data_IF_321398575386
#
_entry.id   IF_321398575386
#
_cell.length_a   1.000
_cell.length_b   1.000
_cell.length_c   1.000
_cell.angle_alpha   90.00
_cell.angle_beta   90.00
_cell.angle_gamma   90.00
#
_symmetry.space_group_name_H-M   'P 1'
#
loop_
_entity.id
_entity.type
_entity.pdbx_description
1 polymer ?
#
# COMPACT_ATOMS: atom_id res chain seq x y z
N UNK A 1 8.53 33.07 -15.82
CA UNK A 1 7.66 32.23 -16.27
C UNK A 1 7.29 31.57 -14.92
N UNK A 2 6.23 31.51 -14.57
CA UNK A 2 5.84 30.80 -13.40
C UNK A 2 5.66 29.12 -13.99
N UNK A 3 6.18 28.39 -12.87
CA UNK A 3 5.85 27.21 -12.87
C UNK A 3 5.28 26.42 -13.05
N UNK A 4 4.53 25.65 -14.09
CA UNK A 4 3.13 24.95 -14.09
C UNK A 4 3.23 24.34 -12.90
N UNK A 5 2.56 24.01 -12.10
CA UNK A 5 2.00 23.03 -10.61
C UNK A 5 2.52 22.00 -11.52
N UNK A 6 2.89 21.05 -10.66
CA UNK A 6 3.65 19.64 -10.86
C UNK A 6 1.69 19.09 -10.42
N UNK A 7 1.45 18.32 -11.74
CA UNK A 7 0.33 17.70 -11.44
C UNK A 7 0.26 16.49 -9.80
N UNK A 8 -0.28 16.36 -8.97
CA UNK A 8 -0.49 16.16 -7.90
C UNK A 8 -0.44 14.31 -7.71
N UNK A 9 -0.10 13.63 -8.98
CA UNK A 9 0.52 12.72 -9.29
C UNK A 9 2.25 12.48 -9.25
N UNK A 10 2.95 13.93 -9.95
CA UNK A 10 4.18 13.22 -10.30
C UNK A 10 4.46 14.26 -8.71
N UNK A 11 4.11 15.61 -7.98
CA UNK A 11 4.39 15.31 -6.82
C UNK A 11 4.53 14.43 -5.07
N UNK A 12 3.54 13.20 -6.00
CA UNK A 12 3.32 11.98 -5.20
C UNK A 12 4.77 11.00 -5.22
N UNK A 13 5.00 10.84 -6.45
CA UNK A 13 6.35 10.28 -7.36
C UNK A 13 7.39 10.86 -6.92
N UNK A 14 7.29 12.52 -6.86
CA UNK A 14 8.54 12.83 -5.86
C UNK A 14 8.78 12.39 -4.45
N UNK A 15 7.64 12.53 -3.70
CA UNK A 15 8.03 12.49 -2.22
C UNK A 15 8.13 10.67 -1.99
N UNK A 16 7.50 9.82 -2.54
CA UNK A 16 8.17 8.86 -2.70
C UNK A 16 9.09 8.31 -2.74
N UNK A 17 9.67 8.91 -3.47
CA UNK A 17 11.32 8.86 -4.36
C UNK A 17 12.74 9.34 -3.05
N UNK A 18 11.79 9.76 -2.24
CA UNK A 18 12.55 10.90 -0.92
C UNK A 18 12.91 9.76 0.21
N UNK A 19 11.71 8.85 0.00
CA UNK A 19 11.52 7.54 1.41
C UNK A 19 12.86 6.87 1.21
N UNK A 20 12.85 6.51 2.81
CA UNK A 20 13.91 5.35 2.77
C UNK A 20 13.16 4.15 2.83
N UNK A 21 13.79 2.91 3.04
CA UNK A 21 13.18 1.34 2.61
C UNK A 21 12.50 1.30 3.58
N UNK A 22 12.41 1.74 4.89
CA UNK A 22 11.35 1.52 5.95
C UNK A 22 10.28 2.30 6.15
N UNK A 23 10.76 3.51 5.49
CA UNK A 23 8.93 4.78 5.37
C UNK A 23 8.37 4.20 4.48
N UNK A 24 9.17 3.93 2.84
CA UNK A 24 8.29 3.15 1.84
C UNK A 24 7.56 1.85 2.80
N UNK A 25 8.02 1.10 3.04
CA UNK A 25 7.52 -0.53 3.46
C UNK A 25 6.40 -0.06 4.39
N UNK A 26 6.38 0.86 5.17
CA UNK A 26 5.29 1.14 6.01
C UNK A 26 3.86 2.31 4.82
N UNK A 27 4.55 2.85 4.52
CA UNK A 27 3.23 3.50 3.12
C UNK A 27 2.73 2.17 2.54
N UNK A 28 3.94 1.50 1.76
CA UNK A 28 3.09 -0.05 1.15
C UNK A 28 2.17 -0.59 1.86
N UNK A 29 2.57 -0.88 2.92
CA UNK A 29 1.71 -1.98 3.46
C UNK A 29 0.72 -1.26 4.14
N UNK A 30 0.21 0.41 4.31
CA UNK A 30 -0.70 0.83 4.42
C UNK A 30 -1.53 0.46 3.50
N UNK A 31 -1.16 1.15 1.96
CA UNK A 31 -1.65 0.82 0.77
C UNK A 31 -2.50 -0.55 0.41
N UNK A 32 -1.26 -1.55 0.94
CA UNK A 32 -1.93 -2.80 0.72
C UNK A 32 -3.41 -3.48 1.21
N UNK A 33 -3.09 -2.73 2.84
CA UNK A 33 -3.93 -3.03 3.58
C UNK A 33 -5.58 -2.48 3.04
N UNK A 34 -5.52 -1.42 2.54
CA UNK A 34 -6.63 -0.72 2.20
C UNK A 34 -7.18 -1.29 0.77
N UNK A 35 -5.90 -1.24 -0.44
CA UNK A 35 -6.16 -1.68 -1.52
C UNK A 35 -7.23 -3.28 -1.66
N UNK A 36 -6.19 -4.45 -0.78
CA UNK A 36 -6.95 -5.28 -1.17
C UNK A 36 -7.52 -6.13 0.20
N UNK A 37 -8.20 -4.99 1.02
CA UNK A 37 -8.74 -5.20 2.49
C UNK A 37 -7.58 -6.45 3.14
N UNK A 38 -6.66 -6.59 3.12
CA UNK A 38 -6.20 -7.31 4.24
C UNK A 38 -5.96 -7.44 5.88
N UNK A 39 -6.40 -8.62 6.50
CA UNK A 39 -7.08 -8.45 7.61
C UNK A 39 -6.11 -8.19 8.48
N UNK A 40 -4.74 -8.61 7.55
CA UNK A 40 -3.45 -8.62 9.51
C UNK A 40 -2.39 -8.97 8.08
N UNK A 41 -1.42 -8.21 8.12
CA UNK A 41 -0.19 -7.70 7.30
C UNK A 41 1.11 -7.99 8.38
N UNK A 42 1.58 -9.50 8.24
CA UNK A 42 2.93 -9.91 9.20
C UNK A 42 4.00 -8.91 8.44
N UNK A 43 4.74 -8.18 8.79
CA UNK A 43 6.03 -7.15 8.97
C UNK A 43 7.31 -8.02 9.58
N UNK A 44 7.88 -8.68 8.83
CA UNK A 44 9.60 -9.58 9.06
C UNK A 44 10.54 -8.77 9.31
N UNK A 45 10.73 -7.30 8.51
CA UNK A 45 11.67 -6.43 8.44
C UNK A 45 11.95 -5.71 9.02
N UNK A 46 11.49 -5.35 10.06
CA UNK A 46 11.51 -3.70 10.80
C UNK A 46 11.89 -4.27 12.01
N UNK A 47 13.13 -3.25 12.25
CA UNK A 47 13.30 -3.63 14.10
C UNK A 47 12.75 -2.36 14.67
N UNK A 48 12.16 -3.10 16.05
CA UNK A 48 11.19 -2.54 16.79
C UNK A 48 12.48 -1.00 16.93
N UNK A 49 11.70 0.13 17.28
CA UNK A 49 12.05 1.50 17.55
C UNK A 49 13.58 2.35 16.65
N UNK A 50 13.37 1.74 15.52
CA UNK A 50 14.20 1.77 14.23
C UNK A 50 13.87 2.03 12.81
N UNK A 51 13.48 3.03 12.29
CA UNK A 51 13.49 2.80 10.75
C UNK A 51 14.16 1.89 10.14
N UNK A 52 15.49 1.05 10.44
CA UNK A 52 16.47 0.58 9.81
C UNK A 52 14.96 -1.25 9.62
N UNK A 53 15.37 -1.60 8.24
CA UNK A 53 15.40 -2.98 7.75
C UNK A 53 16.14 -4.26 8.19
N UNK A 54 15.56 -5.06 8.77
CA UNK A 54 16.66 -6.12 8.96
C UNK A 54 16.09 -7.07 7.42
N UNK A 55 17.66 -7.97 7.21
CA UNK A 55 17.14 -8.74 5.87
C UNK A 55 16.45 -9.99 6.19
N UNK A 56 15.24 -9.73 5.91
CA UNK A 56 13.78 -10.48 5.64
C UNK A 56 13.56 -11.25 4.21
N UNK A 57 13.28 -12.03 4.08
CA UNK A 57 12.43 -12.82 2.94
C UNK A 57 11.40 -13.83 3.25
N UNK A 58 10.48 -13.45 2.40
CA UNK A 58 9.51 -11.71 2.05
C UNK A 58 9.93 -11.05 3.34
N UNK A 59 9.64 -9.40 3.05
CA UNK A 59 9.76 -8.00 3.85
C UNK A 59 8.43 -8.14 4.97
N UNK A 60 7.31 -9.01 4.07
CA UNK A 60 5.74 -9.03 5.07
C UNK A 60 5.65 -10.29 4.45
N UNK A 61 4.29 -10.78 5.29
CA UNK A 61 3.83 -11.72 4.54
C UNK A 61 2.31 -11.55 5.40
N UNK A 62 1.09 -12.05 3.80
CA UNK A 62 -0.11 -12.20 4.88
C UNK A 62 -0.90 -13.76 4.88
N UNK A 63 -1.63 -14.20 5.58
CA UNK A 63 -2.38 -15.40 6.05
C UNK A 63 -3.37 -15.31 5.89
N UNK A 64 -3.86 -16.03 4.31
CA UNK A 64 -5.46 -16.01 3.70
C UNK A 64 -6.10 -16.63 4.57
N UNK A 65 -7.57 -16.80 4.88
CA UNK A 65 -8.32 -17.47 5.01
C UNK A 65 -8.22 -19.49 5.04
N UNK A 66 -7.91 -19.37 3.47
CA UNK A 66 -7.59 -20.98 3.25
C UNK A 66 -6.46 -21.56 3.44
N UNK A 67 -5.31 -20.42 4.50
CA UNK A 67 -4.37 -21.25 4.79
C UNK A 67 -3.12 -21.38 4.21
N UNK A 68 -3.34 -20.36 3.21
CA UNK A 68 -2.22 -19.87 2.23
C UNK A 68 -1.50 -18.61 2.19
N UNK A 69 -0.65 -18.33 1.97
CA UNK A 69 0.47 -17.50 2.16
C UNK A 69 0.71 -16.20 1.03
N UNK A 70 0.07 -15.05 0.77
CA UNK A 70 0.87 -14.10 0.03
C UNK A 70 2.35 -13.22 0.51
N UNK A 71 3.08 -13.51 -0.01
CA UNK A 71 4.39 -13.28 0.36
C UNK A 71 4.09 -11.76 -0.33
N UNK A 72 5.07 -10.68 0.42
CA UNK A 72 5.45 -9.58 -0.34
C UNK A 72 6.93 -9.00 0.11
N UNK A 73 7.30 -8.06 -1.00
CA UNK A 73 8.67 -7.54 -1.17
C UNK A 73 8.50 -6.39 -1.64
N UNK A 74 9.39 -5.79 -1.23
CA UNK A 74 9.19 -3.69 -1.40
C UNK A 74 10.88 -4.03 -2.08
N UNK A 75 11.09 -2.36 -2.69
CA UNK A 75 12.33 -2.47 -3.52
C UNK A 75 12.27 -0.82 -3.47
N UNK A 76 13.60 -0.17 -2.88
CA UNK A 76 13.31 1.28 -3.02
C UNK A 76 14.46 1.83 -4.26
N UNK A 77 15.03 0.44 -4.61
CA UNK A 77 15.99 0.78 -5.51
C UNK A 77 15.97 1.81 -7.13
N UNK A 78 16.62 2.58 -7.10
CA UNK A 78 16.05 3.11 -8.75
C UNK A 78 16.89 3.03 -9.54
N UNK A 79 17.74 2.31 -9.68
CA UNK A 79 18.28 0.99 -10.77
C UNK A 79 18.39 -0.29 -10.27
N UNK A 80 18.56 -0.95 -11.60
CA UNK A 80 18.61 -2.21 -11.26
C UNK A 80 17.26 -3.09 -10.76
N UNK A 81 16.34 -1.83 -10.99
CA UNK A 81 14.94 -2.50 -10.33
C UNK A 81 14.66 -3.70 -10.31
N UNK A 82 14.50 -4.15 -11.83
CA UNK A 82 14.21 -5.52 -12.70
C UNK A 82 14.81 -6.86 -11.92
N UNK A 83 16.09 -6.83 -11.92
CA UNK A 83 17.06 -7.93 -11.69
C UNK A 83 17.04 -8.29 -10.42
N UNK A 84 16.80 -7.24 -9.36
CA UNK A 84 15.97 -7.06 -7.88
C UNK A 84 15.08 -7.59 -7.98
N UNK A 85 14.22 -7.34 -8.49
CA UNK A 85 12.98 -7.55 -8.04
C UNK A 85 12.70 -9.11 -8.30
N UNK A 86 13.20 -9.53 -9.41
CA UNK A 86 13.49 -11.03 -10.49
C UNK A 86 13.91 -11.99 -9.03
N UNK A 87 15.04 -11.34 -8.34
CA UNK A 87 16.13 -11.78 -7.61
C UNK A 87 15.33 -12.19 -5.71
N UNK A 88 14.47 -11.07 -5.85
CA UNK A 88 13.75 -11.14 -4.48
C UNK A 88 12.28 -12.04 -4.57
N UNK A 89 11.66 -12.44 -5.64
CA UNK A 89 10.96 -13.31 -5.72
C UNK A 89 11.65 -14.51 -6.06
N UNK A 90 12.66 -15.07 -6.43
CA UNK A 90 13.01 -16.27 -6.89
C UNK A 90 13.74 -16.61 -4.80
N UNK A 91 13.76 -15.66 -4.25
CA UNK A 91 14.03 -16.05 -3.19
C UNK A 91 13.44 -16.60 -2.25
N UNK A 92 11.82 -16.26 -2.69
CA UNK A 92 10.94 -16.47 -1.85
C UNK A 92 10.56 -17.64 -2.01
N UNK A 93 11.30 -18.90 -2.89
CA UNK A 93 11.43 -20.07 -3.07
C UNK A 93 12.83 -20.71 -2.80
N UNK A 94 13.04 -20.28 -2.11
CA UNK A 94 14.59 -20.78 -1.87
C UNK A 94 14.31 -21.72 0.12
N UNK A 95 14.67 -22.60 -0.20
CA UNK A 95 13.83 -23.30 1.05
C UNK A 95 15.13 -23.00 2.16
N UNK A 96 16.40 -22.48 2.14
CA UNK A 96 16.75 -22.21 2.93
C UNK A 96 16.66 -20.84 3.80
N UNK A 97 15.91 -19.62 2.99
CA UNK A 97 15.43 -18.37 3.03
C UNK A 97 13.92 -18.79 3.75
N UNK A 98 13.12 -19.08 3.08
CA UNK A 98 11.32 -19.23 3.20
C UNK A 98 10.96 -20.79 3.53
N UNK A 99 10.63 -21.25 4.95
CA UNK A 99 10.14 -22.33 5.19
C UNK A 99 8.85 -22.51 4.71
N UNK A 100 8.66 -22.23 3.60
CA UNK A 100 6.71 -22.65 3.52
C UNK A 100 6.46 -23.27 2.24
N UNK A 101 6.57 -24.45 2.15
CA UNK A 101 5.96 -24.86 1.09
C UNK A 101 5.65 -24.07 -0.29
N UNK A 102 6.10 -24.68 -1.11
CA UNK A 102 5.37 -23.69 -2.75
C UNK A 102 4.16 -23.72 -2.90
N UNK A 103 3.37 -25.64 -2.65
CA UNK A 103 1.74 -24.93 -2.68
C UNK A 103 0.95 -23.98 -2.69
N UNK A 104 1.59 -23.58 -1.08
CA UNK A 104 0.77 -22.72 -0.05
C UNK A 104 1.24 -21.49 -0.20
N UNK A 105 2.30 -20.72 -0.77
CA UNK A 105 2.20 -19.67 -1.59
C UNK A 105 1.34 -19.48 -2.64
N UNK A 106 0.40 -18.64 -2.59
CA UNK A 106 -0.84 -17.90 -3.14
C UNK A 106 -0.44 -17.31 -4.65
N UNK A 107 0.17 -15.81 -3.72
CA UNK A 107 0.49 -14.90 -4.25
C UNK A 107 2.10 -14.36 -4.16
N UNK A 108 2.65 -13.54 -4.39
CA UNK A 108 3.52 -12.33 -4.25
C UNK A 108 3.47 -11.12 -5.29
N UNK A 109 3.49 -10.46 -4.00
CA UNK A 109 3.34 -8.72 -4.45
C UNK A 109 4.70 -8.21 -4.35
N UNK A 110 5.55 -7.36 -5.53
CA UNK A 110 6.54 -6.45 -5.24
C UNK A 110 5.81 -5.58 -5.33
N UNK A 111 6.34 -4.52 -4.37
CA UNK A 111 5.96 -3.20 -4.48
C UNK A 111 7.67 -2.57 -4.71
N UNK A 112 7.85 -1.02 -5.60
CA UNK A 112 8.66 -0.36 -6.09
C UNK A 112 8.84 0.73 -6.31
N UNK A 113 9.87 1.60 -6.05
CA UNK A 113 9.72 3.18 -6.06
C UNK A 113 10.28 3.39 -7.56
N UNK A 114 10.16 2.61 -8.34
CA UNK A 114 11.28 2.70 -9.82
C UNK A 114 9.67 2.88 -10.94
N UNK A 115 9.89 3.27 -11.81
CA UNK A 115 8.78 3.12 -12.98
C UNK A 115 8.62 1.81 -13.50
N UNK A 116 7.66 1.45 -13.77
CA UNK A 116 6.88 -0.08 -13.84
C UNK A 116 8.15 -0.33 -15.52
N UNK A 117 7.80 -1.79 -14.89
CA UNK A 117 8.45 -2.34 -15.92
C UNK A 117 7.80 -2.66 -16.79
N UNK A 118 8.37 -3.55 -18.47
CA UNK A 118 8.13 -3.27 -19.54
C UNK A 118 7.69 -4.74 -19.41
N UNK A 119 6.43 -4.72 -20.52
CA UNK A 119 5.49 -6.63 -21.03
C UNK A 119 6.30 -7.30 -20.97
N UNK A 120 7.72 -7.17 -21.32
CA UNK A 120 8.82 -8.19 -21.81
C UNK A 120 9.44 -8.64 -20.90
N UNK A 121 10.28 -7.70 -19.66
CA UNK A 121 10.52 -8.17 -18.41
C UNK A 121 9.47 -8.64 -17.15
N UNK A 122 8.13 -8.17 -17.80
CA UNK A 122 7.28 -9.07 -16.78
C UNK A 122 6.66 -10.18 -17.03
N UNK A 123 6.98 -10.33 -18.59
CA UNK A 123 6.78 -12.13 -19.18
C UNK A 123 7.95 -12.90 -18.53
N UNK A 124 9.57 -12.34 -18.62
CA UNK A 124 10.33 -13.39 -17.98
C UNK A 124 10.59 -13.24 -16.36
N UNK A 125 9.90 -12.14 -15.82
CA UNK A 125 9.49 -12.93 -14.34
C UNK A 125 8.43 -13.52 -14.44
N UNK A 126 7.31 -13.78 -14.90
CA UNK A 126 6.25 -14.80 -14.95
C UNK A 126 7.13 -16.26 -15.47
N UNK A 127 7.71 -16.47 -16.00
CA UNK A 127 7.75 -17.30 -16.79
C UNK A 127 8.92 -18.25 -16.01
N UNK A 128 9.96 -17.54 -15.30
CA UNK A 128 10.66 -18.33 -14.25
C UNK A 128 10.06 -18.45 -13.08
N UNK A 129 8.79 -18.55 -13.11
CA UNK A 129 7.59 -18.83 -11.29
C UNK A 129 6.83 -19.53 -12.43
N UNK A 130 6.44 -21.05 -11.97
CA UNK A 130 5.22 -21.25 -12.55
C UNK A 130 4.43 -21.69 -11.34
N UNK A 131 2.90 -21.20 -11.58
CA UNK A 131 2.16 -21.62 -10.52
C UNK A 131 1.70 -20.96 -9.83
N UNK A 132 2.40 -19.68 -9.37
CA UNK A 132 2.42 -18.54 -8.03
C UNK A 132 1.94 -17.30 -9.24
N UNK A 133 0.68 -16.60 -8.48
CA UNK A 133 0.39 -15.25 -9.12
C UNK A 133 1.16 -14.45 -8.83
N UNK A 134 1.73 -13.65 -9.24
CA UNK A 134 3.00 -11.96 -9.31
C UNK A 134 2.25 -11.03 -9.64
N UNK A 135 2.04 -10.03 -8.60
CA UNK A 135 1.68 -8.64 -8.71
C UNK A 135 2.75 -7.46 -8.95
N UNK A 136 2.87 -6.53 -9.50
CA UNK A 136 4.07 -5.92 -9.52
C UNK A 136 3.26 -4.51 -9.73
N UNK A 137 3.72 -3.72 -8.54
CA UNK A 137 3.53 -2.72 -8.23
C UNK A 137 3.99 -1.41 -7.98
N UNK A 138 4.39 -0.48 -9.59
CA UNK A 138 5.51 0.57 -9.40
C UNK A 138 5.18 1.62 -9.00
N UNK A 139 5.99 2.71 -8.57
CA UNK A 139 5.73 4.06 -8.49
C UNK A 139 4.27 4.96 -9.55
N UNK A 140 3.94 4.56 -10.55
CA UNK A 140 3.37 5.12 -11.62
C UNK A 140 1.56 5.04 -10.61
N UNK A 141 1.47 3.14 -10.64
CA UNK A 141 0.34 2.77 -10.29
C UNK A 141 0.22 3.23 -8.78
N UNK A 142 0.96 2.81 -7.76
CA UNK A 142 0.88 3.54 -6.70
C UNK A 142 0.67 5.20 -6.23
N UNK A 143 1.20 5.89 -6.93
CA UNK A 143 0.87 7.52 -7.06
C UNK A 143 -0.32 7.63 -7.82
N UNK A 144 -0.69 7.15 -8.88
CA UNK A 144 -2.33 7.33 -9.21
C UNK A 144 -3.14 6.85 -8.29
N UNK A 145 -2.56 5.74 -7.21
CA UNK A 145 -3.95 5.21 -6.35
C UNK A 145 -3.86 5.97 -4.98
N UNK A 146 -2.74 6.68 -4.98
CA UNK A 146 -2.86 7.58 -3.63
C UNK A 146 -3.44 8.73 -3.80
N UNK A 147 -3.27 9.32 -5.18
CA UNK A 147 -3.75 10.79 -5.40
C UNK A 147 -5.28 10.64 -5.87
N UNK A 148 -5.97 9.21 -6.29
CA UNK A 148 -7.61 9.20 -6.50
C UNK A 148 -8.08 8.36 -5.24
N UNK A 149 -7.49 7.47 -5.09
CA UNK A 149 -8.83 6.66 -3.80
C UNK A 149 -7.68 6.48 -2.42
N UNK A 150 -6.73 7.01 -2.24
CA UNK A 150 -6.05 6.82 -1.01
C UNK A 150 -5.40 7.63 -0.40
N UNK A 151 -5.62 9.55 -0.91
CA UNK A 151 -5.12 10.63 -0.95
C UNK A 151 -4.93 10.80 0.84
N UNK A 152 -5.47 10.47 2.01
CA UNK A 152 -5.27 10.04 3.32
C UNK A 152 -3.99 9.35 3.64
N UNK A 153 -3.66 8.30 3.01
CA UNK A 153 -2.12 7.78 3.06
C UNK A 153 -0.95 8.56 2.28
N UNK A 154 -1.42 9.47 1.47
CA UNK A 154 -0.49 10.64 0.54
C UNK A 154 -0.04 11.63 1.94
N UNK A 155 -1.46 11.92 2.14
CA UNK A 155 -1.16 12.90 3.39
C UNK A 155 -0.44 11.99 4.77
N UNK A 156 -0.44 10.92 5.28
CA UNK A 156 -0.16 10.53 7.02
C UNK A 156 1.24 9.78 6.44
N UNK A 157 1.52 9.88 5.46
CA UNK A 157 2.84 9.17 4.84
C UNK A 157 4.04 9.89 4.25
N UNK A 158 3.35 10.67 3.51
CA UNK A 158 4.49 11.63 2.63
C UNK A 158 4.22 13.30 2.76
N UNK A 159 3.78 13.58 3.78
CA UNK A 159 3.46 14.79 4.53
C UNK A 159 2.48 15.93 3.38
N UNK A 160 1.69 15.56 2.60
CA UNK A 160 1.61 15.99 1.53
C UNK A 160 -0.22 15.85 1.63
N UNK A 161 -0.62 17.22 1.28
CA UNK A 161 -2.14 17.29 1.08
C UNK A 161 -2.47 17.35 -0.02
N UNK A 162 -3.33 16.85 -0.56
CA UNK A 162 -4.12 16.34 -1.73
C UNK A 162 -5.60 16.81 -1.66
N UNK A 163 -5.93 17.98 -1.85
CA UNK A 163 -7.26 17.97 -2.06
C UNK A 163 -7.89 17.96 -3.67
N UNK A 164 -8.79 16.60 -2.97
CA UNK A 164 -9.08 15.82 -3.75
C UNK A 164 -10.73 15.85 -3.95
N UNK A 165 -11.00 16.79 -3.15
CA UNK A 165 -12.81 17.05 -3.11
C UNK A 165 -13.43 15.78 -3.06
N UNK A 166 -12.79 14.81 -2.26
CA UNK A 166 -13.55 13.44 -1.78
C UNK A 166 -13.49 13.70 -0.51
N UNK A 167 -14.96 13.12 -0.29
CA UNK A 167 -15.51 12.75 1.24
C UNK A 167 -15.07 11.80 2.13
N UNK A 168 -13.94 11.78 2.95
CA UNK A 168 -13.32 10.46 3.40
C UNK A 168 -14.64 9.65 4.31
N UNK A 169 -14.33 8.71 4.47
CA UNK A 169 -15.80 7.25 5.14
C UNK A 169 -14.98 7.81 6.32
N UNK A 170 -15.99 7.58 7.48
CA UNK A 170 -16.04 7.88 8.57
C UNK A 170 -14.63 7.31 9.34
N UNK A 171 -14.40 6.11 9.33
CA UNK A 171 -13.04 5.39 10.17
C UNK A 171 -12.10 6.09 9.33
N UNK A 172 -11.71 6.34 8.17
CA UNK A 172 -10.77 7.04 7.77
C UNK A 172 -10.62 8.41 8.30
N UNK A 173 -11.94 9.03 8.50
CA UNK A 173 -11.77 10.54 8.78
C UNK A 173 -11.75 10.51 10.22
N UNK A 174 -11.83 9.63 10.92
CA UNK A 174 -11.98 9.45 12.43
C UNK A 174 -10.43 9.04 13.10
N UNK A 175 -10.22 8.11 11.94
CA UNK A 175 -8.39 8.08 12.12
C UNK A 175 -7.23 9.56 12.14
N UNK A 176 -7.88 10.40 11.35
CA UNK A 176 -7.04 11.44 10.56
C UNK A 176 -7.15 12.36 11.93
N UNK A 177 -8.39 12.29 12.86
CA UNK A 177 -8.73 13.30 13.42
C UNK A 177 -7.87 13.08 15.11
N UNK A 178 -8.31 11.54 15.39
CA UNK A 178 -7.86 11.10 16.45
C UNK A 178 -6.18 11.37 16.40
N UNK A 179 -5.21 11.35 15.52
CA UNK A 179 -4.09 12.19 15.45
C UNK A 179 -3.80 13.31 15.56
N UNK A 180 -5.05 13.95 15.79
CA UNK A 180 -4.82 15.49 16.09
C UNK A 180 -5.41 16.10 17.47
N UNK A 181 -5.27 15.23 18.72
CA UNK A 181 -5.90 15.03 20.20
C UNK A 181 -6.26 16.64 19.96
N UNK A 182 -6.90 17.48 19.82
CA UNK A 182 -7.52 19.09 20.22
C UNK A 182 -9.02 19.07 19.91
N UNK A 183 -9.46 18.12 19.02
CA UNK A 183 -10.63 18.29 17.82
C UNK A 183 -11.00 17.57 17.45
N UNK A 184 -10.57 15.91 18.14
CA UNK A 184 -10.95 14.75 17.56
C UNK A 184 -12.80 15.16 18.41
N UNK A 185 -13.54 14.59 17.17
CA UNK A 185 -15.23 14.67 17.64
C UNK A 185 -14.90 13.14 18.13
N UNK A 186 -15.62 13.94 19.69
CA UNK A 186 -16.47 12.94 20.56
C UNK A 186 -16.38 11.19 19.74
N UNK A 187 -15.92 10.35 20.69
CA UNK A 187 -16.26 9.19 20.19
C UNK A 187 -17.00 8.60 20.46
N UNK A 188 -18.62 8.92 20.40
CA UNK A 188 -19.83 8.78 20.60
C UNK A 188 -20.41 8.18 19.53
N UNK A 189 -21.05 6.96 20.12
CA UNK A 189 -22.48 6.58 19.09
C UNK A 189 -23.30 7.61 19.03
N UNK A 190 -23.66 7.81 17.66
CA UNK A 190 -24.58 8.89 17.29
C UNK A 190 -25.75 8.25 18.06
N UNK A 191 -26.04 8.34 19.71
CA UNK A 191 -27.05 8.00 19.78
C UNK A 191 -28.54 8.98 20.08
N UNK A 192 -29.64 8.69 19.39
CA UNK A 192 -30.46 10.01 19.35
C UNK A 192 -30.65 10.59 17.81
N UNK A 193 -30.01 10.40 17.08
CA UNK A 193 -30.18 10.84 15.71
C UNK A 193 -30.37 9.85 14.58
N UNK A 194 -30.94 8.66 14.75
CA UNK A 194 -31.40 7.81 13.93
C UNK A 194 -32.04 8.37 12.75
N UNK A 195 -33.76 9.11 13.17
CA UNK A 195 -34.27 9.80 12.03
C UNK A 195 -33.36 10.84 11.25
N UNK A 196 -32.37 11.31 11.92
CA UNK A 196 -32.06 12.56 10.64
C UNK A 196 -31.18 11.46 9.97
N UNK A 197 -30.17 10.95 10.77
CA UNK A 197 -29.64 9.99 9.33
C UNK A 197 -30.83 9.35 8.78
N UNK A 198 -31.59 8.59 8.57
CA UNK A 198 -32.72 8.04 7.69
C UNK A 198 -33.35 9.16 7.04
N UNK A 199 -33.38 10.06 6.90
CA UNK A 199 -33.53 11.31 6.35
C UNK A 199 -32.85 11.56 5.17
N UNK A 200 -31.09 11.62 5.48
CA UNK A 200 -30.30 11.90 4.77
C UNK A 200 -30.24 10.74 3.52
N UNK A 201 -30.14 9.67 4.36
CA UNK A 201 -29.91 8.35 3.24
C UNK A 201 -31.43 8.34 2.40
N UNK A 202 -32.45 8.22 2.44
CA UNK A 202 -33.63 8.59 1.83
C UNK A 202 -33.77 9.92 0.81
N UNK A 203 -33.14 10.51 1.38
CA UNK A 203 -33.02 12.00 0.27
C UNK A 203 -32.12 11.39 -1.24
N UNK A 204 -30.44 10.84 -0.30
CA UNK A 204 -30.15 10.41 -1.36
C UNK A 204 -29.91 9.56 -2.56
N UNK A 205 -30.94 8.79 -1.94
CA UNK A 205 -31.80 7.07 -2.80
C UNK A 205 -32.30 7.96 -3.43
N UNK A 206 -33.52 8.97 -3.37
CA UNK A 206 -34.55 10.02 -4.32
C UNK A 206 -33.47 10.49 -5.80
N UNK A 207 -32.44 10.81 -5.34
CA UNK A 207 -31.74 11.77 -6.01
C UNK A 207 -30.64 10.53 -7.68
N UNK A 208 -31.01 9.42 -7.51
CA UNK A 208 -30.80 8.69 -8.30
C UNK A 208 -31.87 8.78 -9.88
#
# INVERSE_FOLDING_TARGET
MEARPLSNINYIQSKIKELDGGEFQKLFDKYLYKKFKFKNIQTLGVQDGTNKTTKGIPDSYVLTDDGKYILINYGSMKLQHVTKIKRDILSCFDKSKVQIPEDKIKKIICGHCSTNINIKQLEDIKDSIKGVEIELIGIDTLSHDLALYYPHIAKSHLNISIDTNQIFDVEDFMKVYDANDINAPLNCELLYRESELLEICNSLEKTE
#
